data_IF_801464287877
#
_entry.id   IF_801464287877
#
_cell.length_a   1.000
_cell.length_b   1.000
_cell.length_c   1.000
_cell.angle_alpha   90.00
_cell.angle_beta   90.00
_cell.angle_gamma   90.00
#
_symmetry.space_group_name_H-M   'P 1'
#
loop_
_entity.id
_entity.type
_entity.pdbx_description
1 polymer ?
#
# COMPACT_ATOMS: atom_id res chain seq x y z
N UNK A 1 34.02 18.75 -99.22
CA UNK A 1 32.81 18.39 -98.74
C UNK A 1 32.63 16.89 -98.12
N UNK A 2 33.71 16.69 -97.20
CA UNK A 2 33.07 15.35 -96.89
C UNK A 2 32.95 15.17 -95.14
N UNK A 3 32.96 16.52 -94.60
CA UNK A 3 32.95 16.90 -93.17
C UNK A 3 31.54 17.35 -92.90
N UNK A 4 30.53 17.43 -94.04
CA UNK A 4 29.06 17.83 -93.89
C UNK A 4 28.19 16.72 -94.18
N UNK A 5 28.62 15.40 -94.59
CA UNK A 5 27.46 14.50 -95.01
C UNK A 5 27.31 13.80 -93.56
N UNK A 6 28.67 13.72 -92.50
CA UNK A 6 29.10 13.03 -91.21
C UNK A 6 28.03 13.79 -90.06
N UNK A 7 27.99 15.09 -90.25
CA UNK A 7 26.93 15.85 -89.35
C UNK A 7 25.93 15.34 -89.36
N UNK A 8 24.99 15.39 -90.92
CA UNK A 8 23.71 15.70 -91.08
C UNK A 8 22.98 13.60 -90.85
N UNK A 9 24.33 12.84 -90.95
CA UNK A 9 24.22 11.57 -90.68
C UNK A 9 24.18 11.23 -89.09
N UNK A 10 24.95 11.69 -88.60
CA UNK A 10 24.89 12.02 -87.15
C UNK A 10 23.63 12.57 -86.80
N UNK A 11 23.40 13.53 -86.91
CA UNK A 11 22.05 14.18 -86.88
C UNK A 11 20.64 13.50 -86.40
N UNK A 12 20.45 12.87 -87.80
CA UNK A 12 19.66 11.49 -88.23
C UNK A 12 19.66 10.87 -87.24
N UNK A 13 20.90 10.23 -86.99
CA UNK A 13 21.03 9.18 -85.70
C UNK A 13 20.50 9.66 -84.57
N UNK A 14 20.96 10.45 -84.27
CA UNK A 14 20.85 11.14 -82.83
C UNK A 14 19.05 11.51 -83.20
N UNK A 15 18.65 11.97 -83.65
CA UNK A 15 16.83 12.12 -83.81
C UNK A 15 15.90 10.98 -84.08
N UNK A 16 16.41 9.78 -84.30
CA UNK A 16 15.94 8.25 -84.10
C UNK A 16 16.30 7.66 -83.05
N UNK A 17 17.17 8.03 -81.75
CA UNK A 17 17.55 7.68 -81.19
C UNK A 17 16.90 8.52 -79.87
N UNK A 18 16.50 9.73 -79.94
CA UNK A 18 15.34 10.41 -79.34
C UNK A 18 14.06 10.01 -79.37
N UNK A 19 13.85 9.84 -80.67
CA UNK A 19 12.26 9.25 -80.89
C UNK A 19 12.05 8.23 -80.10
N UNK A 20 13.35 7.34 -80.33
CA UNK A 20 12.77 5.55 -79.33
C UNK A 20 13.11 5.99 -78.06
N UNK A 21 14.06 7.06 -77.70
CA UNK A 21 13.83 7.32 -75.92
C UNK A 21 12.65 7.87 -75.60
N UNK A 22 11.55 8.54 -76.19
CA UNK A 22 10.41 9.14 -76.62
C UNK A 22 9.56 7.91 -76.82
N UNK A 23 9.61 7.33 -77.23
CA UNK A 23 8.48 5.95 -76.83
C UNK A 23 8.29 5.16 -76.06
N UNK A 24 9.83 4.74 -75.59
CA UNK A 24 10.15 4.04 -73.90
C UNK A 24 9.33 4.76 -72.97
N UNK A 25 9.64 6.04 -73.16
CA UNK A 25 8.85 7.55 -71.87
C UNK A 25 8.06 7.25 -71.85
N UNK A 26 7.05 6.66 -73.08
CA UNK A 26 5.28 7.31 -73.50
C UNK A 26 4.90 5.53 -72.94
N UNK A 27 5.29 4.59 -72.49
CA UNK A 27 5.20 3.30 -72.12
C UNK A 27 5.73 3.37 -70.91
N UNK A 28 6.50 3.54 -70.60
CA UNK A 28 7.19 4.10 -68.75
C UNK A 28 5.82 4.74 -67.86
N UNK A 29 5.65 5.58 -69.05
CA UNK A 29 4.41 7.02 -68.26
C UNK A 29 3.01 6.10 -68.86
N UNK A 30 2.73 5.10 -69.35
CA UNK A 30 1.24 4.48 -69.29
C UNK A 30 1.09 3.18 -68.74
N UNK A 31 2.67 2.27 -68.41
CA UNK A 31 2.86 1.47 -67.03
C UNK A 31 2.46 2.26 -65.55
N UNK A 32 3.01 3.49 -65.49
CA UNK A 32 3.24 4.19 -64.29
C UNK A 32 1.70 4.60 -64.09
N UNK A 33 1.02 5.47 -64.94
CA UNK A 33 -0.91 5.34 -65.02
C UNK A 33 -1.50 4.58 -64.87
N UNK A 34 -1.05 3.21 -65.11
CA UNK A 34 -1.50 1.78 -65.06
C UNK A 34 -1.39 1.33 -63.78
N UNK A 35 -0.09 1.44 -63.24
CA UNK A 35 0.48 1.31 -61.66
C UNK A 35 -0.22 1.85 -60.44
N UNK A 36 -0.88 3.83 -60.75
CA UNK A 36 -1.18 4.65 -59.95
C UNK A 36 -2.90 4.11 -60.31
N UNK A 37 -3.47 3.86 -61.36
CA UNK A 37 -4.45 3.28 -61.21
C UNK A 37 -5.05 1.91 -59.94
N UNK A 38 -4.10 1.14 -60.43
CA UNK A 38 -4.30 -0.24 -59.69
C UNK A 38 -3.74 0.54 -58.44
N UNK A 39 -3.01 1.03 -57.55
CA UNK A 39 -2.74 2.12 -56.27
C UNK A 39 -4.32 2.48 -55.71
N UNK A 40 -4.48 3.48 -56.46
CA UNK A 40 -5.98 3.98 -56.57
C UNK A 40 -6.94 3.55 -55.97
N UNK A 41 -6.76 1.77 -56.90
CA UNK A 41 -8.09 0.84 -56.54
C UNK A 41 -7.68 -0.29 -55.03
N UNK A 42 -6.16 -0.02 -54.74
CA UNK A 42 -6.23 -0.87 -53.41
C UNK A 42 -6.22 0.16 -52.29
N UNK A 43 -5.91 1.44 -52.84
CA UNK A 43 -6.26 2.60 -51.34
C UNK A 43 -8.07 2.56 -51.22
N UNK A 44 -8.54 2.19 -52.70
CA UNK A 44 -9.88 2.08 -52.73
C UNK A 44 -11.14 1.13 -51.86
N UNK A 45 -10.33 -0.34 -51.80
CA UNK A 45 -10.59 -1.34 -51.08
C UNK A 45 -10.85 -1.18 -49.47
N UNK A 46 -11.57 -0.61 -49.42
CA UNK A 46 -12.80 -0.74 -48.05
C UNK A 46 -12.06 -1.05 -46.76
N UNK A 47 -10.80 -1.76 -46.09
CA UNK A 47 -10.69 -2.58 -45.61
C UNK A 47 -9.62 -1.94 -44.30
N UNK A 48 -8.82 -0.93 -44.97
CA UNK A 48 -7.71 -0.12 -44.55
C UNK A 48 -8.24 0.88 -43.89
N UNK A 49 -9.24 1.68 -44.82
CA UNK A 49 -10.61 2.94 -44.21
C UNK A 49 -10.78 2.94 -43.15
N UNK A 50 -11.83 1.34 -43.53
CA UNK A 50 -12.54 1.41 -42.12
C UNK A 50 -11.68 1.45 -40.67
N UNK A 51 -10.76 0.73 -40.66
CA UNK A 51 -9.97 0.06 -39.46
C UNK A 51 -9.22 1.66 -39.32
N UNK A 52 -8.37 2.67 -39.88
CA UNK A 52 -8.39 3.65 -39.86
C UNK A 52 -9.43 5.11 -39.41
N UNK A 53 -10.65 4.61 -39.82
CA UNK A 53 -12.18 4.94 -38.94
C UNK A 53 -12.28 4.81 -37.80
N UNK A 54 -12.02 3.66 -37.58
CA UNK A 54 -12.34 2.85 -35.83
C UNK A 54 -11.03 3.50 -35.38
N UNK A 55 -9.47 3.49 -35.66
CA UNK A 55 -8.75 4.34 -35.21
C UNK A 55 -9.26 5.60 -34.61
N UNK A 56 -9.63 6.13 -35.51
CA UNK A 56 -9.68 7.85 -35.53
C UNK A 56 -11.06 8.45 -34.53
N UNK A 57 -11.68 7.54 -34.93
CA UNK A 57 -13.19 7.47 -33.79
C UNK A 57 -12.35 6.83 -32.87
N UNK A 58 -11.42 5.83 -32.20
CA UNK A 58 -11.11 5.77 -30.62
C UNK A 58 -10.18 6.56 -30.54
N UNK A 59 -9.23 7.47 -31.48
CA UNK A 59 -8.21 8.36 -30.87
C UNK A 59 -9.13 9.51 -30.30
N UNK A 60 -10.05 9.94 -31.42
CA UNK A 60 -11.11 10.73 -30.81
C UNK A 60 -12.07 10.69 -29.19
N UNK A 61 -12.18 9.36 -29.11
CA UNK A 61 -12.77 9.22 -27.77
C UNK A 61 -12.01 9.38 -26.75
N UNK A 62 -10.71 8.77 -26.99
CA UNK A 62 -9.30 8.60 -26.18
C UNK A 62 -9.29 10.35 -25.81
N UNK A 63 -9.11 11.34 -26.82
CA UNK A 63 -9.51 12.71 -26.74
C UNK A 63 -9.96 13.22 -26.05
N UNK A 64 -11.36 12.68 -26.20
CA UNK A 64 -12.61 13.80 -25.30
C UNK A 64 -12.97 12.38 -23.77
N UNK A 65 -12.06 11.44 -24.23
CA UNK A 65 -12.32 11.33 -22.59
C UNK A 65 -11.47 12.56 -21.34
N UNK A 66 -12.48 12.62 -20.56
CA UNK A 66 -12.60 13.83 -19.05
C UNK A 66 -11.10 12.98 -18.73
N UNK A 67 -10.06 13.92 -18.33
CA UNK A 67 -9.00 13.54 -17.66
C UNK A 67 -9.14 12.99 -16.32
N UNK A 68 -9.40 11.79 -16.21
CA UNK A 68 -9.94 10.64 -15.49
C UNK A 68 -8.88 10.94 -14.39
N UNK A 69 -8.98 11.68 -13.36
CA UNK A 69 -8.52 12.01 -12.26
C UNK A 69 -8.45 10.50 -11.57
N UNK A 70 -7.13 10.91 -11.34
CA UNK A 70 -6.55 9.27 -10.81
C UNK A 70 -7.24 9.04 -9.59
N UNK A 71 -7.46 7.52 -10.19
CA UNK A 71 -8.44 7.04 -8.53
C UNK A 71 -7.69 7.08 -7.61
N UNK A 72 -7.78 7.88 -6.51
CA UNK A 72 -7.75 8.18 -5.18
C UNK A 72 -7.83 6.73 -4.70
N UNK A 73 -6.62 6.04 -4.81
CA UNK A 73 -6.77 4.65 -4.26
C UNK A 73 -6.50 4.29 -2.55
N UNK A 74 -4.95 5.48 -2.93
CA UNK A 74 -4.36 5.18 -1.13
C UNK A 74 -5.39 6.21 -0.07
N UNK A 75 -5.40 5.33 1.13
CA UNK A 75 -6.05 6.64 2.17
C UNK A 75 -5.41 6.48 3.07
N UNK A 76 -5.00 7.60 3.76
CA UNK A 76 -4.71 7.63 4.99
C UNK A 76 -5.35 7.88 6.40
N UNK A 77 -5.68 6.77 6.92
CA UNK A 77 -6.18 6.95 8.33
C UNK A 77 -5.40 7.06 9.76
N UNK A 78 -6.59 8.16 10.16
CA UNK A 78 -5.77 8.37 11.63
C UNK A 78 -6.74 7.48 12.26
N UNK A 79 -6.72 6.36 13.58
CA UNK A 79 -7.40 5.89 14.45
C UNK A 79 -7.18 6.02 16.09
N UNK A 80 -7.54 5.63 16.51
CA UNK A 80 -7.77 5.31 17.98
C UNK A 80 -8.97 4.56 18.86
N UNK A 81 -8.69 4.30 19.74
CA UNK A 81 -9.48 2.89 20.39
C UNK A 81 -8.93 2.42 21.83
N UNK A 82 -9.49 1.50 21.78
CA UNK A 82 -8.87 0.65 23.28
C UNK A 82 -8.51 -0.37 22.89
N UNK A 83 -7.32 -0.73 24.22
CA UNK A 83 -6.79 -1.89 23.73
C UNK A 83 -6.63 -2.85 25.14
N UNK A 84 -6.39 -3.79 25.05
CA UNK A 84 -6.68 -4.90 26.27
C UNK A 84 -5.71 -5.67 25.69
N UNK A 85 -4.67 -6.15 26.85
CA UNK A 85 -3.60 -7.22 26.97
C UNK A 85 -4.18 -8.68 27.65
N UNK A 86 -3.97 -9.86 27.23
CA UNK A 86 -4.53 -10.66 27.67
C UNK A 86 -3.55 -11.23 29.28
N UNK A 87 -2.38 -10.53 29.18
CA UNK A 87 -1.78 -10.63 30.67
C UNK A 87 -1.50 -9.52 31.54
N UNK A 88 -1.05 -9.57 32.65
CA UNK A 88 -0.75 -8.47 33.00
C UNK A 88 0.96 -8.52 33.19
N UNK A 89 1.54 -7.28 32.98
CA UNK A 89 3.09 -7.13 32.57
C UNK A 89 3.25 -6.82 33.93
N UNK A 90 4.43 -7.25 34.36
CA UNK A 90 5.12 -7.41 35.59
C UNK A 90 5.10 -8.64 36.56
N UNK A 91 5.97 -8.83 37.80
CA UNK A 91 5.83 -9.84 38.25
C UNK A 91 4.84 -9.59 39.42
N UNK A 92 3.92 -10.85 39.46
CA UNK A 92 2.79 -10.87 40.44
C UNK A 92 2.90 -10.86 41.97
N UNK A 93 4.04 -11.08 42.46
CA UNK A 93 4.09 -11.36 44.21
C UNK A 93 5.56 -10.67 44.27
N UNK A 94 5.61 -9.74 44.66
CA UNK A 94 6.88 -9.30 45.55
C UNK A 94 7.42 -9.80 46.73
N UNK A 95 6.46 -10.35 47.26
CA UNK A 95 6.41 -10.91 48.75
C UNK A 95 6.37 -12.98 48.65
N UNK A 96 6.94 -13.07 48.66
CA UNK A 96 6.53 -14.83 48.50
C UNK A 96 6.26 -14.99 50.58
N UNK A 97 5.68 -15.97 50.67
CA UNK A 97 5.71 -16.37 51.99
C UNK A 97 6.69 -17.64 53.25
N UNK A 98 7.90 -16.66 52.36
CA UNK A 98 9.27 -17.06 53.37
C UNK A 98 10.63 -15.82 52.98
N UNK A 99 9.81 -14.66 52.51
CA UNK A 99 11.15 -13.94 51.61
C UNK A 99 10.34 -12.82 50.93
N UNK A 100 11.76 -12.27 50.23
CA UNK A 100 11.60 -11.18 48.99
C UNK A 100 11.09 -11.77 47.81
N UNK A 101 10.47 -11.72 46.63
CA UNK A 101 10.47 -12.24 45.69
C UNK A 101 11.51 -11.83 44.64
N UNK A 102 11.64 -12.60 43.37
CA UNK A 102 12.61 -12.53 42.25
C UNK A 102 12.18 -11.01 41.60
N UNK A 103 11.62 -10.75 41.78
CA UNK A 103 11.03 -9.31 41.18
C UNK A 103 10.01 -8.24 41.95
N UNK A 104 11.37 -7.39 42.49
CA UNK A 104 10.89 -6.59 43.54
C UNK A 104 10.65 -4.90 42.99
N UNK A 105 11.02 -5.20 41.32
CA UNK A 105 11.19 -3.46 40.75
C UNK A 105 10.19 -3.33 39.66
N UNK A 106 9.21 -4.27 39.37
CA UNK A 106 7.88 -4.36 38.86
C UNK A 106 6.65 -4.46 39.62
N UNK A 107 5.73 -3.61 39.34
CA UNK A 107 4.13 -3.44 39.53
C UNK A 107 3.03 -4.43 38.30
N UNK A 108 2.42 -5.12 38.82
CA UNK A 108 1.47 -5.48 37.06
C UNK A 108 0.53 -4.30 37.50
N UNK A 109 1.01 -4.20 35.88
CA UNK A 109 0.45 -2.56 35.30
C UNK A 109 -1.26 -3.26 34.89
N UNK A 110 -1.77 -2.15 34.77
CA UNK A 110 -3.56 -2.40 34.17
C UNK A 110 -3.48 -2.51 32.82
N UNK A 111 -4.23 -4.38 32.47
CA UNK A 111 -4.54 -4.36 31.29
C UNK A 111 -5.09 -3.53 29.93
N UNK A 112 -5.64 -2.75 30.11
CA UNK A 112 -6.46 -1.81 29.67
C UNK A 112 -5.84 -0.39 29.23
N UNK A 113 -5.45 -0.27 28.22
CA UNK A 113 -5.07 0.77 27.53
C UNK A 113 -5.97 1.68 26.75
N UNK A 114 -5.66 3.11 26.21
CA UNK A 114 -6.55 3.87 25.18
C UNK A 114 -4.83 4.19 23.72
N UNK A 115 -5.34 3.96 22.80
CA UNK A 115 -4.52 3.77 21.70
C UNK A 115 -4.72 5.13 20.58
N UNK A 116 -3.79 5.71 20.35
CA UNK A 116 -4.16 6.10 18.75
C UNK A 116 -3.13 6.71 18.27
N UNK A 117 -3.03 6.24 16.62
CA UNK A 117 -1.75 6.44 15.57
C UNK A 117 -2.72 6.73 13.83
N UNK A 118 -1.73 6.47 12.94
CA UNK A 118 -1.88 6.50 12.17
C UNK A 118 -2.06 5.35 11.13
N UNK A 119 -2.48 5.44 10.17
CA UNK A 119 -1.78 4.12 9.32
C UNK A 119 -2.20 4.71 7.39
N UNK A 120 -1.34 4.09 6.66
CA UNK A 120 -1.17 4.34 5.37
C UNK A 120 -1.53 2.96 4.48
N UNK A 121 -2.85 3.05 3.63
CA UNK A 121 -3.49 1.78 3.00
C UNK A 121 -2.93 2.00 1.49
N UNK A 122 -1.80 1.59 0.81
CA UNK A 122 -1.12 1.11 -0.49
C UNK A 122 -1.79 0.10 -1.13
N UNK A 123 -3.07 0.60 -1.78
CA UNK A 123 -4.20 -0.19 -2.61
C UNK A 123 -3.25 -0.51 -3.83
N UNK A 124 -2.90 -1.66 -4.27
CA UNK A 124 -2.21 -2.40 -5.36
C UNK A 124 -2.74 -3.06 -6.36
N UNK A 125 -4.38 -2.99 -6.20
CA UNK A 125 -5.55 -3.55 -7.33
C UNK A 125 -6.54 -3.65 -6.49
N UNK A 126 -7.57 -3.48 -7.51
CA UNK A 126 -8.68 -3.58 -7.05
C UNK A 126 -9.93 -4.88 -7.72
N UNK A 127 -8.70 -6.22 -7.80
CA UNK A 127 -9.40 -7.17 -8.43
C UNK A 127 -8.81 -8.62 -7.82
N UNK A 128 -8.39 -8.43 -6.91
CA UNK A 128 -7.33 -9.65 -6.18
C UNK A 128 -6.59 -10.39 -6.96
N UNK A 129 -5.81 -10.21 -8.01
CA UNK A 129 -5.12 -9.86 -9.16
C UNK A 129 -5.74 -11.08 -9.82
N UNK A 130 -7.12 -11.07 -10.00
CA UNK A 130 -7.69 -11.65 -11.45
C UNK A 130 -8.76 -12.93 -10.68
N UNK A 131 -8.47 -13.05 -9.40
CA UNK A 131 -8.70 -14.10 -8.60
C UNK A 131 -10.66 -13.64 -8.09
N UNK A 132 -10.91 -12.39 -7.70
CA UNK A 132 -12.44 -11.87 -7.52
C UNK A 132 -12.63 -10.58 -7.73
N UNK A 133 -13.69 -10.56 -9.16
CA UNK A 133 -13.72 -9.07 -9.10
C UNK A 133 -14.64 -8.89 -8.34
N UNK A 134 -14.15 -7.28 -7.56
CA UNK A 134 -14.72 -6.48 -6.59
C UNK A 134 -13.79 -6.60 -5.45
N UNK A 135 -12.83 -6.92 -5.33
CA UNK A 135 -12.05 -7.01 -4.20
C UNK A 135 -10.32 -6.80 -4.64
N UNK A 136 -10.33 -5.41 -3.41
CA UNK A 136 -9.31 -4.83 -3.47
C UNK A 136 -8.22 -5.66 -2.52
N UNK A 137 -6.88 -5.43 -3.22
CA UNK A 137 -5.89 -6.25 -2.21
C UNK A 137 -4.78 -4.75 -2.08
N UNK A 138 -3.94 -4.37 -0.73
CA UNK A 138 -3.39 -3.44 -0.58
C UNK A 138 -2.37 -3.67 0.45
N UNK A 139 -1.43 -2.85 1.22
CA UNK A 139 -0.68 -3.03 1.97
C UNK A 139 -0.97 -1.92 3.06
N UNK A 140 -1.39 -2.14 4.50
CA UNK A 140 -1.58 -1.26 5.26
C UNK A 140 -0.19 -1.43 5.75
N UNK A 141 0.29 0.11 6.10
CA UNK A 141 1.35 0.43 7.26
C UNK A 141 1.03 1.41 8.37
N UNK A 142 1.00 0.53 9.75
CA UNK A 142 0.35 1.50 10.87
C UNK A 142 1.29 1.85 11.80
N UNK A 143 1.02 3.01 12.25
CA UNK A 143 1.84 3.39 13.57
C UNK A 143 1.09 3.52 14.91
N UNK A 144 1.14 3.01 15.94
CA UNK A 144 0.11 3.54 16.55
C UNK A 144 1.06 3.43 17.55
N UNK A 145 0.47 4.64 19.01
CA UNK A 145 1.32 5.01 20.33
C UNK A 145 -0.29 4.43 21.13
N UNK A 146 0.35 4.17 22.13
CA UNK A 146 -0.85 3.43 23.43
C UNK A 146 -0.11 3.86 24.77
N UNK A 147 -1.29 4.49 25.65
CA UNK A 147 -0.70 4.60 26.89
C UNK A 147 -0.97 3.14 28.05
N UNK A 148 -0.42 2.39 28.75
CA UNK A 148 -0.95 1.52 29.34
C UNK A 148 -0.94 1.81 30.96
N UNK A 149 -0.48 2.82 31.70
CA UNK A 149 -0.81 3.55 32.99
C UNK A 149 0.11 4.29 33.23
N UNK A 150 -0.62 5.30 34.37
CA UNK A 150 0.56 5.96 35.12
C UNK A 150 0.28 5.93 36.59
N UNK A 151 0.70 4.54 36.76
CA UNK A 151 1.45 4.09 38.53
C UNK A 151 1.97 2.91 38.70
N UNK A 152 2.93 2.76 39.10
CA UNK A 152 3.79 1.66 39.11
C UNK A 152 4.53 1.76 40.81
N UNK A 153 4.14 1.31 41.68
CA UNK A 153 4.43 0.96 42.88
C UNK A 153 5.43 0.29 43.18
N UNK A 154 6.75 0.26 42.96
CA UNK A 154 8.09 -0.39 43.32
C UNK A 154 7.87 -0.97 45.00
N UNK A 155 8.12 -2.25 44.63
CA UNK A 155 8.17 -3.67 45.33
C UNK A 155 9.01 -3.56 46.84
N UNK A 156 9.72 -2.29 45.91
CA UNK A 156 10.76 -1.92 47.23
C UNK A 156 10.79 -1.34 48.56
N UNK A 157 9.75 -0.97 48.47
CA UNK A 157 9.48 -0.10 49.39
C UNK A 157 9.17 -1.28 50.59
N UNK A 158 7.66 -2.38 49.66
CA UNK A 158 7.17 -3.47 51.13
C UNK A 158 8.47 -4.09 51.02
N UNK A 159 9.46 -4.68 49.72
CA UNK A 159 10.71 -5.84 50.33
C UNK A 159 11.68 -4.91 51.77
N UNK A 160 11.86 -3.82 51.59
CA UNK A 160 12.61 -3.23 52.91
C UNK A 160 11.67 -3.36 54.17
N UNK A 161 10.57 -3.28 54.21
CA UNK A 161 9.90 -3.40 55.33
C UNK A 161 9.44 -4.81 56.18
N UNK A 162 9.60 -5.44 54.94
CA UNK A 162 9.58 -6.74 55.42
C UNK A 162 11.06 -7.56 55.19
N UNK A 163 12.05 -7.40 54.87
CA UNK A 163 13.70 -7.42 55.13
C UNK A 163 13.96 -6.80 56.72
N UNK A 164 13.57 -5.28 56.96
CA UNK A 164 14.37 -4.56 57.88
C UNK A 164 13.72 -4.90 58.94
N UNK A 165 12.19 -5.29 59.21
CA UNK A 165 10.73 -5.07 60.40
C UNK A 165 10.76 -3.98 60.52
N UNK A 166 10.73 -3.01 59.64
CA UNK A 166 10.97 -1.32 59.40
C UNK A 166 9.69 -0.75 58.92
N UNK A 167 8.65 -0.67 60.19
CA UNK A 167 7.35 -0.14 60.13
C UNK A 167 7.29 0.95 59.50
N UNK A 168 8.25 2.09 59.06
CA UNK A 168 8.21 3.32 58.19
C UNK A 168 9.72 3.33 57.70
N UNK A 169 9.53 2.84 56.57
CA UNK A 169 10.46 2.81 55.51
C UNK A 169 9.35 4.32 54.45
N UNK A 170 10.41 4.91 54.51
CA UNK A 170 9.73 6.49 53.87
C UNK A 170 9.91 6.00 52.00
N UNK A 171 8.53 6.25 51.85
CA UNK A 171 8.26 5.87 50.31
C UNK A 171 9.31 6.33 49.45
N UNK A 172 9.89 5.16 48.49
CA UNK A 172 10.88 4.82 47.35
C UNK A 172 9.99 5.06 46.47
N UNK A 173 8.90 5.35 46.35
CA UNK A 173 7.73 5.27 44.65
C UNK A 173 8.02 6.78 43.66
N UNK A 174 8.57 5.74 42.74
CA UNK A 174 8.68 6.35 41.56
C UNK A 174 7.83 6.29 40.54
N UNK A 175 6.95 7.23 40.39
CA UNK A 175 5.99 7.12 39.27
C UNK A 175 6.46 7.33 37.77
N UNK A 176 6.22 5.68 37.25
CA UNK A 176 6.71 5.93 36.30
C UNK A 176 5.45 5.45 34.74
N UNK A 177 5.11 6.79 33.54
CA UNK A 177 4.30 6.07 32.61
C UNK A 177 4.42 5.31 32.13
N UNK A 178 3.86 3.87 31.72
CA UNK A 178 4.34 2.83 30.87
C UNK A 178 3.72 3.13 29.08
N UNK A 179 4.33 3.53 28.48
CA UNK A 179 4.04 3.79 26.94
C UNK A 179 4.28 2.51 25.93
N UNK A 180 3.46 2.27 24.85
CA UNK A 180 3.90 1.60 23.62
C UNK A 180 4.36 1.87 22.53
N UNK A 181 5.05 1.97 21.65
CA UNK A 181 4.96 2.47 20.34
C UNK A 181 4.87 1.04 19.16
N UNK A 182 3.95 1.05 18.60
CA UNK A 182 3.69 0.08 17.64
C UNK A 182 3.70 0.43 16.09
N UNK A 183 4.70 -0.64 15.03
CA UNK A 183 4.90 -0.13 14.07
C UNK A 183 4.66 -1.48 13.07
N UNK A 184 3.61 -1.05 12.52
CA UNK A 184 2.59 -2.10 11.82
C UNK A 184 2.48 -2.26 10.56
N UNK A 185 2.69 -3.70 9.84
CA UNK A 185 2.88 -3.87 8.16
C UNK A 185 1.83 -5.05 8.05
N UNK A 186 0.98 -4.88 6.75
CA UNK A 186 0.03 -6.08 6.67
C UNK A 186 -0.77 -6.16 5.84
N UNK A 187 -0.75 -6.99 4.75
CA UNK A 187 -1.62 -7.17 3.29
C UNK A 187 -2.82 -7.64 4.10
N UNK A 188 -3.95 -6.04 3.43
CA UNK A 188 -5.37 -6.06 3.69
C UNK A 188 -6.29 -5.78 2.08
N UNK A 189 -7.15 -7.00 2.49
CA UNK A 189 -8.17 -7.32 1.34
C UNK A 189 -9.61 -6.19 1.72
N UNK A 190 -9.84 -5.82 0.98
CA UNK A 190 -10.57 -5.27 1.36
C UNK A 190 -12.19 -5.33 -0.47
N UNK A 191 -13.30 -5.90 0.98
CA UNK A 191 -14.38 -6.62 -0.22
C UNK A 191 -15.27 -4.94 -0.36
N UNK A 192 -16.02 -5.67 -1.87
CA UNK A 192 -17.09 -4.77 -2.50
C UNK A 192 -16.60 -3.44 -2.87
N UNK A 193 -15.42 -3.51 -3.97
CA UNK A 193 -14.41 -2.19 -4.78
C UNK A 193 -16.02 -1.73 -5.26
N UNK A 194 -15.72 0.11 -5.21
CA UNK A 194 -16.98 0.61 -5.69
C UNK A 194 -18.43 0.93 -5.27
N UNK A 195 -18.81 0.13 -3.75
CA UNK A 195 -19.42 0.28 -2.71
C UNK A 195 -18.67 1.63 -1.59
N UNK A 196 -19.66 2.07 -1.38
CA UNK A 196 -19.55 2.73 0.04
C UNK A 196 -19.24 2.51 1.10
N UNK A 197 -19.75 1.20 1.55
CA UNK A 197 -19.33 0.08 2.67
C UNK A 197 -18.84 -0.68 2.37
N UNK A 198 -17.53 -0.74 2.84
CA UNK A 198 -16.25 -2.06 1.93
C UNK A 198 -16.10 -2.40 3.33
N UNK A 199 -16.08 -3.49 3.78
CA UNK A 199 -15.54 -4.52 4.78
C UNK A 199 -14.72 -5.27 3.99
N UNK A 200 -13.40 -5.33 5.67
CA UNK A 200 -12.36 -5.72 4.80
C UNK A 200 -11.20 -6.44 6.06
N UNK A 201 -10.46 -7.75 5.89
CA UNK A 201 -9.61 -8.42 7.00
C UNK A 201 -8.18 -8.16 6.02
N UNK A 202 -7.66 -8.21 7.39
CA UNK A 202 -6.40 -8.43 7.75
C UNK A 202 -5.82 -9.99 8.30
N UNK A 203 -5.44 -10.94 7.15
CA UNK A 203 -5.17 -12.19 7.24
C UNK A 203 -4.29 -12.50 8.20
N UNK A 204 -2.96 -12.10 7.74
CA UNK A 204 -1.76 -12.15 8.83
C UNK A 204 -1.00 -10.88 8.28
N UNK A 205 -0.70 -9.77 9.20
CA UNK A 205 0.19 -8.79 9.45
C UNK A 205 1.36 -9.21 10.63
N UNK A 206 2.60 -7.85 10.51
CA UNK A 206 4.09 -8.02 11.16
C UNK A 206 3.44 -6.82 12.08
N UNK A 207 4.18 -7.46 13.32
CA UNK A 207 3.83 -5.88 14.07
C UNK A 207 5.48 -6.10 15.03
N UNK A 208 5.71 -4.64 14.99
CA UNK A 208 7.29 -3.99 16.15
C UNK A 208 6.70 -3.16 16.79
N UNK A 209 6.33 -4.13 18.24
CA UNK A 209 6.10 -2.86 19.58
C UNK A 209 7.77 -2.55 20.46
N UNK A 210 7.99 -1.29 20.48
CA UNK A 210 8.84 -0.45 21.52
C UNK A 210 8.48 -0.06 22.44
N UNK A 211 8.46 -0.56 23.77
CA UNK A 211 7.69 -0.58 25.14
C UNK A 211 8.74 0.24 25.63
N UNK A 212 8.19 1.62 26.18
CA UNK A 212 8.96 2.37 27.38
C UNK A 212 8.35 2.78 29.09
N UNK A 213 9.06 2.57 29.57
CA UNK A 213 10.72 2.56 30.14
C UNK A 213 10.93 0.68 30.08
N UNK A 214 12.51 0.63 29.72
CA UNK A 214 12.69 -0.77 29.15
C UNK A 214 12.66 -1.05 30.87
N UNK A 215 11.77 -2.46 31.03
CA UNK A 215 11.40 -3.30 31.94
C UNK A 215 13.17 -3.89 32.01
N UNK A 216 13.99 -4.24 33.73
CA UNK A 216 15.35 -4.90 33.17
C UNK A 216 15.17 -5.72 32.46
N UNK A 217 16.49 -5.86 31.99
CA UNK A 217 17.35 -6.76 31.33
C UNK A 217 16.89 -7.23 29.63
N UNK A 218 16.85 -6.29 28.85
CA UNK A 218 17.01 -6.68 27.31
C UNK A 218 16.27 -7.40 26.60
N UNK A 219 15.05 -7.11 25.95
CA UNK A 219 14.81 -6.86 24.71
C UNK A 219 13.75 -5.74 24.31
N UNK A 220 13.95 -5.03 24.03
CA UNK A 220 13.29 -3.51 23.42
C UNK A 220 12.17 -3.57 22.43
N UNK A 221 12.46 -4.70 21.48
CA UNK A 221 12.02 -5.29 20.51
C UNK A 221 10.90 -6.44 20.36
N UNK A 222 9.64 -6.75 20.26
CA UNK A 222 9.17 -7.73 20.51
C UNK A 222 8.14 -7.97 19.08
N UNK A 223 8.54 -9.04 18.01
CA UNK A 223 8.12 -9.03 16.52
C UNK A 223 6.92 -9.73 17.09
N UNK A 224 5.81 -9.56 16.79
CA UNK A 224 4.35 -10.23 16.73
C UNK A 224 3.76 -10.66 15.32
N UNK A 225 2.55 -11.13 15.30
CA UNK A 225 1.41 -11.23 14.13
C UNK A 225 0.57 -10.13 14.81
N UNK A 226 -0.36 -9.45 13.41
CA UNK A 226 -1.82 -9.36 13.98
C UNK A 226 -2.67 -9.82 12.72
N UNK A 227 -3.71 -10.13 13.15
CA UNK A 227 -4.87 -9.89 12.69
C UNK A 227 -6.06 -9.40 12.94
N UNK A 228 -6.89 -8.94 11.68
CA UNK A 228 -7.92 -7.83 11.87
C UNK A 228 -8.72 -7.67 10.89
N UNK A 229 -9.91 -7.54 11.81
CA UNK A 229 -10.98 -7.30 10.52
C UNK A 229 -12.07 -5.65 11.12
N UNK A 230 -12.73 -5.41 9.98
CA UNK A 230 -13.12 -4.13 10.10
C UNK A 230 -13.97 -3.89 8.85
N UNK A 231 -14.71 -2.74 9.05
CA UNK A 231 -15.82 -2.01 7.51
C UNK A 231 -15.24 -0.68 7.95
N UNK A 232 -15.48 -0.30 6.68
CA UNK A 232 -15.19 1.55 6.26
C UNK A 232 -16.20 1.51 5.27
N UNK A 233 -17.07 3.26 6.13
CA UNK A 233 -17.94 3.97 4.96
C UNK A 233 -17.12 4.85 4.67
N UNK A 234 -17.34 4.99 3.14
CA UNK A 234 -17.13 6.52 2.67
C UNK A 234 -18.50 7.75 2.87
N UNK A 235 -18.36 8.56 3.85
CA UNK A 235 -18.96 9.53 3.98
C UNK A 235 -19.32 10.51 3.03
N UNK A 236 -18.29 10.78 2.75
CA UNK A 236 -17.70 11.39 1.16
C UNK A 236 -17.08 11.17 0.27
N UNK A 237 -16.73 11.83 -0.97
CA UNK A 237 -16.14 11.44 -2.24
C UNK A 237 -14.41 11.79 -1.46
N UNK A 238 -14.02 10.44 -0.73
CA UNK A 238 -12.68 10.89 -0.37
C UNK A 238 -12.27 10.53 1.31
N UNK A 239 -13.90 10.65 1.87
CA UNK A 239 -13.55 10.87 3.15
C UNK A 239 -14.32 9.80 4.04
N UNK A 240 -13.69 9.15 4.51
CA UNK A 240 -14.16 7.43 5.15
C UNK A 240 -14.15 7.43 6.71
N UNK A 241 -15.28 6.98 7.40
CA UNK A 241 -15.06 6.43 8.54
C UNK A 241 -15.29 4.76 8.62
N UNK A 242 -14.13 3.88 9.72
CA UNK A 242 -14.61 2.95 10.16
C UNK A 242 -14.37 2.70 11.40
N UNK A 243 -14.95 1.50 11.32
CA UNK A 243 -14.45 0.75 12.68
C UNK A 243 -14.20 -0.52 12.49
N UNK A 244 -12.76 -0.88 13.54
CA UNK A 244 -11.80 -2.17 12.98
C UNK A 244 -11.45 -2.86 14.64
N UNK A 245 -11.41 -3.99 14.73
CA UNK A 245 -11.16 -4.78 15.72
C UNK A 245 -9.69 -5.44 15.12
N UNK A 246 -8.63 -5.61 15.81
CA UNK A 246 -7.12 -6.36 15.62
C UNK A 246 -6.66 -7.37 16.87
N UNK A 247 -6.43 -8.28 16.59
CA UNK A 247 -5.72 -9.62 17.67
C UNK A 247 -4.33 -9.50 17.06
N UNK A 248 -3.80 -9.42 18.45
CA UNK A 248 -2.29 -9.22 18.38
C UNK A 248 -1.99 -10.46 18.91
N UNK A 249 -0.63 -11.22 18.48
CA UNK A 249 -0.20 -12.45 19.10
C UNK A 249 1.28 -12.75 18.41
N UNK A 250 1.73 -12.70 19.70
CA UNK A 250 3.40 -12.81 19.89
C UNK A 250 3.87 -14.80 20.16
N UNK A 251 4.53 -15.27 19.23
CA UNK A 251 4.65 -16.12 19.44
C UNK A 251 5.94 -17.02 20.50
N UNK A 252 6.40 -16.01 21.47
CA UNK A 252 7.15 -16.35 22.84
C UNK A 252 6.86 -15.30 23.51
N UNK A 253 7.39 -16.20 25.00
CA UNK A 253 7.57 -15.32 26.44
C UNK A 253 8.88 -14.55 26.63
N UNK A 254 9.20 -13.47 25.69
CA UNK A 254 10.47 -12.95 25.96
C UNK A 254 10.08 -12.12 27.38
N UNK A 255 10.84 -12.92 28.14
CA UNK A 255 11.04 -12.06 29.47
C UNK A 255 10.20 -12.02 30.21
N UNK A 256 8.93 -12.77 30.21
CA UNK A 256 8.21 -13.08 31.30
C UNK A 256 6.91 -11.03 30.55
N UNK A 257 6.83 -10.64 29.33
CA UNK A 257 5.83 -9.70 29.11
C UNK A 257 5.00 -10.21 27.86
N UNK A 258 4.39 -11.04 28.19
CA UNK A 258 3.16 -11.37 27.31
C UNK A 258 2.21 -10.16 26.43
N UNK A 259 2.67 -9.74 25.25
CA UNK A 259 2.13 -8.42 24.80
C UNK A 259 0.73 -8.81 23.80
N UNK A 260 -0.03 -10.13 24.15
CA UNK A 260 -0.97 -10.59 23.10
C UNK A 260 -2.17 -9.68 23.85
N UNK A 261 -3.48 -9.32 22.61
CA UNK A 261 -4.36 -8.91 23.27
C UNK A 261 -5.02 -8.34 22.00
N UNK A 262 -6.45 -7.62 22.63
CA UNK A 262 -6.87 -7.28 21.61
C UNK A 262 -7.15 -5.42 21.31
N UNK A 263 -6.89 -4.87 20.34
CA UNK A 263 -7.47 -3.44 19.79
C UNK A 263 -8.77 -3.69 19.36
N UNK A 264 -9.51 -2.37 19.74
CA UNK A 264 -11.42 -2.03 19.44
C UNK A 264 -11.30 -0.91 19.01
N UNK A 265 -10.84 -0.62 18.17
CA UNK A 265 -11.11 1.17 17.45
C UNK A 265 -12.19 1.99 16.29
N UNK A 266 -12.03 3.13 16.19
CA UNK A 266 -12.64 3.59 14.71
C UNK A 266 -11.49 4.44 14.44
N UNK A 267 -11.45 4.75 13.44
CA UNK A 267 -10.79 5.63 12.30
C UNK A 267 -11.90 6.33 11.37
N UNK A 268 -10.42 7.38 10.76
CA UNK A 268 -11.29 8.28 9.91
C UNK A 268 -10.01 8.32 8.93
N UNK A 269 -10.57 8.10 7.88
CA UNK A 269 -9.59 7.89 6.40
C UNK A 269 -9.87 9.32 5.86
N UNK A 270 -8.75 9.72 4.89
CA UNK A 270 -8.74 10.43 3.83
C UNK A 270 -7.84 9.85 2.26
N UNK A 271 -8.83 9.66 1.12
CA UNK A 271 -8.40 8.96 0.17
C UNK A 271 -7.34 10.29 -0.63
N UNK A 272 -6.11 9.43 -1.20
CA UNK A 272 -5.54 10.64 -2.27
C UNK A 272 -5.09 9.96 -3.61
#
# INVERSE_FOLDING_TARGET
QAAAQTQAEANAKKTAALQSQVEQMAEMMQSMQAELSRVKTIAANAADTTKVQELDQWMASMKNAPAQAAAKNHIFHVRGGWMHMDDNRGAKDATNLGGVGDDILTSPVDQDAFYYGGAIDFNMNNDLFGLMDGVSFGIELGIEYSELGDREDSGLTQAIQTAAGAANATSLQKNVTVNMLRVSAAPKIKFMHGSKLRPWLIPLGIDFNIISPPSDAVTVLNSGMQFGAGVEYELLPGIIAGVDGRYHWTPDDVDGVDTDGFTLGGSVGFAF
#
